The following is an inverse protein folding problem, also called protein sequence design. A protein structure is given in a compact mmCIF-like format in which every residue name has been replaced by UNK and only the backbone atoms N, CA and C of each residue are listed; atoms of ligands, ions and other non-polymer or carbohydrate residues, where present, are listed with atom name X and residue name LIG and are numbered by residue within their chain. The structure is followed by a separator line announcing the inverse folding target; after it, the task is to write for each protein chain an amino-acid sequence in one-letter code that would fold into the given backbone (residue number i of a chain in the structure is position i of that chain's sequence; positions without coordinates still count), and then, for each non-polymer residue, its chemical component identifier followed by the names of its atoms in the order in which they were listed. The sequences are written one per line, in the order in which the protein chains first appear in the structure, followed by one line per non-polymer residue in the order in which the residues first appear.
data_IF_847206737921
#
_entry.id   IF_847206737921
#
_cell.length_a   1.000
_cell.length_b   1.000
_cell.length_c   1.000
_cell.angle_alpha   90.00
_cell.angle_beta   90.00
_cell.angle_gamma   90.00
#
_symmetry.space_group_name_H-M   'P 1'
#
loop_
_entity.id
_entity.type
_entity.pdbx_description
1 polymer ?
#
# COMPACT_ATOMS: atom_id res chain seq x y z
N UNK A 1 -6.32 0.05 -13.56
CA UNK A 1 -7.48 0.31 -12.95
C UNK A 1 -7.12 1.27 -11.66
N UNK A 2 -7.39 2.56 -11.73
CA UNK A 2 -7.54 3.32 -9.89
C UNK A 2 -7.86 2.95 -9.19
N UNK A 3 -7.53 2.40 -8.09
CA UNK A 3 -8.14 1.72 -6.76
C UNK A 3 -8.38 2.52 -6.21
N UNK A 4 -10.10 2.42 -5.98
CA UNK A 4 -11.06 3.45 -5.76
C UNK A 4 -10.70 3.36 -3.63
N UNK A 5 -11.08 4.55 -2.99
CA UNK A 5 -10.68 4.73 -1.50
C UNK A 5 -11.44 3.82 -0.90
N UNK A 6 -13.20 3.46 -1.21
CA UNK A 6 -13.84 2.58 -1.03
C UNK A 6 -13.04 1.33 -1.00
N UNK A 7 -12.29 0.51 -1.96
CA UNK A 7 -11.66 -0.11 -2.11
C UNK A 7 -10.73 -0.79 -1.20
N UNK A 8 -9.95 0.52 -0.40
CA UNK A 8 -8.52 0.70 0.42
C UNK A 8 -9.42 0.74 1.81
N UNK A 9 -10.65 0.89 1.52
CA UNK A 9 -11.55 0.64 3.39
C UNK A 9 -11.85 -0.54 3.68
N UNK A 10 -12.01 -1.42 2.37
CA UNK A 10 -12.34 -2.72 2.61
C UNK A 10 -10.89 -3.73 2.99
N UNK A 11 -9.98 -3.53 1.98
CA UNK A 11 -8.56 -4.32 2.03
C UNK A 11 -8.16 -4.26 3.34
N UNK A 12 -8.44 -2.36 4.02
CA UNK A 12 -7.94 -2.06 5.95
C UNK A 12 -8.95 -2.55 6.45
N UNK A 13 -10.26 -2.75 6.29
CA UNK A 13 -10.85 -3.22 7.49
C UNK A 13 -10.60 -3.64 8.45
N UNK A 14 -9.82 -4.68 8.40
CA UNK A 14 -8.92 -5.28 10.08
C UNK A 14 -7.81 -4.53 10.67
N UNK A 15 -7.59 -2.92 10.17
CA UNK A 15 -6.47 -1.85 10.60
C UNK A 15 -7.04 -1.36 11.79
N UNK A 16 -6.05 -1.44 12.82
CA UNK A 16 -6.80 -0.49 13.52
C UNK A 16 -6.53 1.17 13.87
N UNK A 17 -6.12 1.71 12.71
CA UNK A 17 -6.04 2.63 11.97
C UNK A 17 -6.61 3.49 10.92
N UNK A 18 -7.62 2.59 10.53
CA UNK A 18 -7.73 2.46 9.17
C UNK A 18 -8.29 3.94 7.88
N UNK A 19 -8.95 4.57 8.86
CA UNK A 19 -8.95 6.29 7.85
C UNK A 19 -7.70 6.70 7.74
N UNK A 20 -6.47 6.49 8.83
CA UNK A 20 -5.44 7.45 8.82
C UNK A 20 -4.47 6.67 7.45
N UNK A 21 -4.61 5.08 7.39
CA UNK A 21 -3.78 4.32 6.37
C UNK A 21 -4.19 4.34 5.17
N UNK A 22 -5.48 4.47 4.63
CA UNK A 22 -6.23 4.54 3.36
C UNK A 22 -6.05 6.09 2.92
N UNK A 23 -6.18 7.01 3.81
CA UNK A 23 -5.47 8.79 3.48
C UNK A 23 -4.25 8.54 3.00
N UNK A 24 -3.51 8.33 4.23
CA UNK A 24 -2.09 8.31 3.39
C UNK A 24 -1.37 7.11 2.23
N UNK A 25 -1.85 6.43 2.12
CA UNK A 25 -2.12 5.20 0.52
C UNK A 25 -2.38 6.12 -0.40
N UNK A 26 -3.42 7.09 -0.41
CA UNK A 26 -4.78 7.63 -1.70
C UNK A 26 -3.04 8.47 -1.81
N UNK A 27 -2.48 9.53 -0.41
CA UNK A 27 -1.59 10.44 -1.07
C UNK A 27 -0.37 9.95 -1.35
N UNK A 28 0.22 8.53 -1.18
CA UNK A 28 1.25 7.76 -2.09
C UNK A 28 0.82 7.60 -3.42
N UNK A 29 -0.50 6.86 -3.36
CA UNK A 29 -0.57 6.37 -4.93
C UNK A 29 -0.97 7.60 -5.79
N UNK A 30 -1.41 8.34 -5.53
CA UNK A 30 -1.56 9.53 -6.21
C UNK A 30 -0.49 11.01 -6.36
N UNK A 31 0.80 10.23 -5.65
CA UNK A 31 2.54 10.87 -6.18
C UNK A 31 3.21 9.89 -6.94
N UNK A 32 2.90 8.29 -6.44
CA UNK A 32 3.89 7.59 -7.34
C UNK A 32 2.90 6.56 -8.27
N UNK A 33 2.75 7.06 -9.49
CA UNK A 33 1.23 6.29 -10.17
C UNK A 33 1.79 4.83 -10.81
N UNK A 34 2.93 4.07 -10.22
CA UNK A 34 3.51 3.00 -10.59
C UNK A 34 3.32 1.87 -9.21
N UNK A 35 2.83 2.84 -8.09
CA UNK A 35 2.84 1.86 -7.01
C UNK A 35 1.53 1.43 -6.85
N UNK A 36 1.18 -0.05 -6.47
CA UNK A 36 -0.03 -0.11 -6.20
C UNK A 36 -0.39 -0.82 -4.95
N UNK A 37 -1.46 -0.51 -4.50
CA UNK A 37 -1.76 -1.09 -3.59
C UNK A 37 -2.10 -2.78 -3.62
N UNK A 38 -1.62 -3.45 -2.66
CA UNK A 38 -2.01 -5.33 -3.14
C UNK A 38 -1.93 -5.76 -1.60
N UNK A 39 -3.12 -6.58 -1.70
CA UNK A 39 -3.24 -7.35 -0.14
C UNK A 39 -2.52 -8.87 -0.53
N UNK A 40 -1.97 -9.15 0.59
CA UNK A 40 -0.79 -10.06 0.73
C UNK A 40 -0.65 -10.61 1.90
N UNK A 41 0.02 -11.95 2.12
CA UNK A 41 0.31 -12.48 3.14
C UNK A 41 1.48 -12.38 3.51
N UNK A 42 1.72 -11.85 4.78
CA UNK A 42 2.87 -11.38 5.15
C UNK A 42 3.47 -12.37 6.63
N UNK A 43 4.68 -13.48 6.13
CA UNK A 43 5.14 -13.77 7.91
C UNK A 43 5.76 -12.84 8.48
N UNK A 44 5.34 -13.05 9.99
CA UNK A 44 6.29 -12.19 10.86
C UNK A 44 7.15 -13.06 11.50
N UNK A 45 8.08 -12.75 12.04
CA UNK A 45 9.47 -13.57 12.69
C UNK A 45 8.88 -14.48 13.28
N UNK A 46 8.04 -14.54 14.08
CA UNK A 46 7.50 -15.37 15.00
C UNK A 46 6.97 -16.99 14.44
N UNK A 47 7.17 -16.72 12.80
CA UNK A 47 6.29 -17.38 12.48
C UNK A 47 5.15 -17.46 11.50
N UNK A 48 3.98 -16.65 12.37
CA UNK A 48 2.62 -16.17 12.18
C UNK A 48 2.34 -15.34 11.23
N UNK A 49 1.00 -15.72 10.24
CA UNK A 49 0.96 -15.28 8.93
C UNK A 49 -0.23 -14.45 9.13
N UNK A 50 0.15 -12.21 8.33
CA UNK A 50 -1.27 -11.93 8.22
C UNK A 50 -1.45 -11.70 6.81
N UNK A 51 -2.67 -11.84 6.78
CA UNK A 51 -3.17 -10.75 5.56
C UNK A 51 -2.66 -8.82 5.65
N UNK A 52 -1.65 -8.35 4.73
CA UNK A 52 -2.03 -6.88 5.15
C UNK A 52 -1.24 -6.45 3.58
N UNK A 53 -1.87 -5.14 3.76
CA UNK A 53 -1.80 -4.15 2.50
C UNK A 53 -0.47 -4.01 2.25
N UNK A 54 0.13 -4.22 1.16
CA UNK A 54 1.55 -3.88 0.85
C UNK A 54 1.57 -2.41 -0.19
N UNK A 55 2.66 -2.03 -0.78
CA UNK A 55 2.41 -1.06 -1.83
C UNK A 55 3.99 -1.66 -2.89
N UNK A 56 3.41 -2.18 -3.90
CA UNK A 56 4.19 -2.68 -4.81
C UNK A 56 4.26 -2.11 -6.48
N UNK A 57 5.58 -2.17 -6.80
CA UNK A 57 5.61 -1.27 -8.01
C UNK A 57 7.27 -0.61 -8.10
N UNK A 58 6.67 0.73 -8.66
CA UNK A 58 8.00 1.38 -8.53
C UNK A 58 8.46 3.10 -8.27
N UNK A 59 9.63 3.28 -7.82
CA UNK A 59 10.18 4.77 -7.84
C UNK A 59 10.28 5.03 -8.55
N UNK A 60 10.35 6.90 -9.24
CA UNK A 60 11.45 7.20 -9.87
C UNK A 60 12.61 7.97 -9.30
N UNK A 61 13.84 7.30 -9.30
CA UNK A 61 14.79 7.39 -8.34
C UNK A 61 15.96 8.30 -9.36
N UNK A 62 16.69 9.36 -9.23
CA UNK A 62 17.50 9.74 -10.03
C UNK A 62 18.58 9.56 -9.68
N UNK A 63 19.38 8.62 -10.95
CA UNK A 63 20.92 8.35 -10.43
C UNK A 63 22.03 9.51 -11.64
N UNK A 64 23.32 9.44 -11.39
CA UNK A 64 24.16 10.38 -12.46
C UNK A 64 23.35 10.89 -13.43
N UNK A 65 22.63 11.78 -13.04
CA UNK A 65 21.58 13.41 -13.96
C UNK A 65 22.57 14.44 -14.08
N UNK A 66 23.99 13.78 -14.78
CA UNK A 66 24.90 14.81 -15.58
C UNK A 66 24.37 14.95 -16.85
#
# INVERSE_FOLDING_TARGET
MAVSESQLKKMMSKYKYRDLTVRQTVNVIAMYKDLKPVLDSYVFNDGSSRELVNLTGTIPVRYRAY
#
